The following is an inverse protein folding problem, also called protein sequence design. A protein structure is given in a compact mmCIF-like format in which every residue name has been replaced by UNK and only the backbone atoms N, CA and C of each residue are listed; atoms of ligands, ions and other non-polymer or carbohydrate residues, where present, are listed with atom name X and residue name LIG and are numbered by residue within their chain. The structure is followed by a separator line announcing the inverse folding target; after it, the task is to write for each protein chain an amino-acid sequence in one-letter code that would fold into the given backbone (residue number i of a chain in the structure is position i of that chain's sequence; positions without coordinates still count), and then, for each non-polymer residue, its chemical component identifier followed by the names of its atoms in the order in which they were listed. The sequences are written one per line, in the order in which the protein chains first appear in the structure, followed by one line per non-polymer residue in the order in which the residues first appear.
data_IF_901350742928
#
_entry.id   IF_901350742928
#
_cell.length_a   1.000
_cell.length_b   1.000
_cell.length_c   1.000
_cell.angle_alpha   90.00
_cell.angle_beta   90.00
_cell.angle_gamma   90.00
#
_symmetry.space_group_name_H-M   'P 1'
#
loop_
_entity.id
_entity.type
_entity.pdbx_description
1 polymer ?
#
# COMPACT_ATOMS: atom_id res chain seq x y z
N UNK A 1 -18.63 21.89 -0.05
CA UNK A 1 -19.55 22.78 1.00
C UNK A 1 -19.98 24.12 0.26
N UNK A 2 -21.10 24.49 0.01
CA UNK A 2 -20.65 25.71 -0.86
C UNK A 2 -21.12 27.16 0.32
N UNK A 3 -20.60 28.26 0.18
CA UNK A 3 -20.86 29.46 1.51
C UNK A 3 -21.72 30.08 2.11
N UNK A 4 -23.35 29.13 1.69
CA UNK A 4 -24.37 29.11 2.13
C UNK A 4 -24.92 28.22 2.59
N UNK A 5 -24.23 26.98 3.14
CA UNK A 5 -24.46 25.93 3.82
C UNK A 5 -23.49 26.36 5.59
N UNK A 6 -23.28 27.47 5.51
CA UNK A 6 -21.72 27.50 6.88
C UNK A 6 -22.55 28.65 7.68
N UNK A 7 -22.58 28.29 9.05
CA UNK A 7 -23.08 28.89 10.31
C UNK A 7 -22.60 30.91 10.18
N UNK A 8 -23.02 31.39 10.61
CA UNK A 8 -23.00 32.58 10.80
C UNK A 8 -21.42 33.06 12.03
N UNK A 9 -20.63 33.58 11.23
CA UNK A 9 -19.20 33.68 12.30
C UNK A 9 -19.68 34.66 13.42
N UNK A 10 -19.67 33.77 14.55
CA UNK A 10 -19.38 34.53 15.80
C UNK A 10 -18.94 35.27 16.20
N UNK A 11 -19.23 36.38 17.33
CA UNK A 11 -18.51 36.96 17.82
C UNK A 11 -17.04 36.30 18.78
N UNK A 12 -16.48 37.17 18.23
CA UNK A 12 -15.12 36.68 19.12
C UNK A 12 -14.95 37.04 20.76
N UNK A 13 -14.87 36.36 21.65
CA UNK A 13 -13.99 36.50 22.81
C UNK A 13 -13.12 37.38 22.99
N UNK A 14 -13.20 38.25 24.72
CA UNK A 14 -12.14 38.98 24.11
C UNK A 14 -10.64 38.05 24.67
N UNK A 15 -10.32 37.07 25.25
CA UNK A 15 -9.51 36.23 25.44
C UNK A 15 -9.00 35.50 23.89
N UNK A 16 -10.10 34.95 23.31
CA UNK A 16 -9.74 34.92 21.79
C UNK A 16 -8.80 35.48 20.71
N UNK A 17 -9.96 36.97 21.03
CA UNK A 17 -9.46 38.01 20.36
C UNK A 17 -7.78 38.41 20.64
N UNK A 18 -7.49 38.49 21.64
CA UNK A 18 -5.92 38.60 22.47
C UNK A 18 -5.14 37.41 21.72
N UNK A 19 -5.57 36.23 22.15
CA UNK A 19 -4.73 35.01 21.45
C UNK A 19 -4.52 34.70 19.51
N UNK A 20 -5.66 35.42 19.12
CA UNK A 20 -5.30 35.22 17.78
C UNK A 20 -5.03 36.60 16.95
N UNK A 21 -4.65 37.35 17.55
CA UNK A 21 -4.14 38.61 17.38
C UNK A 21 -2.60 38.46 18.14
N UNK A 22 -2.14 37.97 18.65
CA UNK A 22 -0.60 37.47 19.27
C UNK A 22 -0.02 36.59 17.95
N UNK A 23 -0.87 35.30 17.95
CA UNK A 23 -0.61 34.30 16.83
C UNK A 23 -0.39 34.85 15.11
N UNK A 24 -1.07 36.12 14.94
CA UNK A 24 -0.88 36.77 13.64
C UNK A 24 0.42 37.80 13.91
N UNK A 25 1.02 37.94 14.67
CA UNK A 25 2.05 38.93 15.13
C UNK A 25 3.35 38.09 15.23
N UNK A 26 3.27 36.78 16.01
CA UNK A 26 4.71 36.13 15.56
C UNK A 26 5.45 35.83 14.47
N UNK A 27 6.88 35.51 14.76
CA UNK A 27 7.92 34.92 13.46
C UNK A 27 8.55 34.01 14.14
N UNK A 28 8.96 32.81 13.44
CA UNK A 28 7.66 32.09 12.26
C UNK A 28 7.58 30.94 13.27
N UNK A 29 6.50 29.78 13.03
CA UNK A 29 6.31 29.03 11.78
C UNK A 29 5.13 29.84 10.75
N UNK A 30 5.34 29.84 9.98
CA UNK A 30 4.16 30.99 8.53
C UNK A 30 2.99 30.29 8.66
N UNK A 31 2.99 29.24 9.29
CA UNK A 31 1.27 28.88 8.87
C UNK A 31 0.52 28.38 10.12
N UNK A 32 0.90 29.13 11.38
CA UNK A 32 -0.39 29.26 12.38
C UNK A 32 -0.43 30.92 12.10
N UNK A 33 0.06 31.70 11.80
CA UNK A 33 0.31 33.37 11.44
C UNK A 33 -1.09 33.27 10.71
N UNK A 34 -1.11 32.55 9.50
CA UNK A 34 -1.75 32.44 8.64
C UNK A 34 -3.09 32.06 9.23
N UNK A 35 -3.42 31.06 9.79
CA UNK A 35 -4.39 30.89 10.24
C UNK A 35 -5.16 31.39 11.20
N UNK A 36 -4.19 32.18 11.95
CA UNK A 36 -4.72 33.02 13.16
C UNK A 36 -5.93 34.23 12.05
N UNK A 37 -4.42 34.98 11.19
CA UNK A 37 -5.40 35.95 10.38
C UNK A 37 -6.81 35.44 9.38
N UNK A 38 -7.00 34.09 8.84
CA UNK A 38 -7.75 33.55 8.62
C UNK A 38 -9.37 34.17 9.55
N UNK A 39 -9.44 33.78 10.15
CA UNK A 39 -9.99 33.69 12.07
C UNK A 39 -10.30 34.95 12.10
N UNK A 40 -9.35 36.18 12.38
CA UNK A 40 -9.39 37.59 12.34
C UNK A 40 -10.30 38.02 10.95
N UNK A 41 -10.04 37.66 9.89
CA UNK A 41 -10.62 38.22 8.49
C UNK A 41 -12.56 37.67 8.91
N UNK A 42 -12.36 36.25 9.37
CA UNK A 42 -13.73 36.21 9.35
C UNK A 42 -15.08 36.71 10.42
N UNK A 43 -14.28 37.25 11.40
CA UNK A 43 -14.30 38.11 12.49
C UNK A 43 -14.79 39.16 12.37
N UNK A 44 -14.11 40.19 11.27
CA UNK A 44 -14.37 41.02 10.86
C UNK A 44 -15.38 41.35 9.93
N UNK A 45 -16.04 40.12 9.42
CA UNK A 45 -17.57 40.14 8.83
C UNK A 45 -17.09 39.72 7.51
N UNK A 46 -16.29 39.64 7.12
CA UNK A 46 -15.58 39.16 5.45
C UNK A 46 -16.02 37.68 5.30
N UNK A 47 -16.55 37.76 4.15
CA UNK A 47 -16.93 36.35 3.03
C UNK A 47 -15.61 35.35 3.10
N UNK A 48 -15.76 34.32 2.83
CA UNK A 48 -14.96 33.24 2.37
C UNK A 48 -13.92 33.97 0.85
N UNK A 49 -14.91 34.10 0.34
CA UNK A 49 -14.18 34.85 -0.51
C UNK A 49 -13.03 36.19 -0.65
N UNK A 50 -13.77 36.87 0.25
CA UNK A 50 -13.23 38.32 0.33
C UNK A 50 -11.57 38.47 1.25
N UNK A 51 -12.08 37.22 2.19
CA UNK A 51 -11.01 37.10 3.33
C UNK A 51 -9.72 36.18 2.44
N UNK A 52 -10.26 35.57 1.61
CA UNK A 52 -9.36 34.53 0.47
C UNK A 52 -8.47 35.46 -0.59
N UNK A 53 -9.07 36.40 -0.81
CA UNK A 53 -8.42 37.51 -1.55
C UNK A 53 -7.34 38.21 -1.08
N UNK A 54 -7.76 38.88 0.28
CA UNK A 54 -7.35 39.83 1.13
C UNK A 54 -6.14 39.00 1.48
N UNK A 55 -5.85 37.51 1.95
CA UNK A 55 -4.80 37.06 2.55
C UNK A 55 -4.05 36.52 1.36
N UNK A 56 -4.72 36.18 0.25
CA UNK A 56 -3.94 35.91 -1.12
C UNK A 56 -3.71 34.04 -0.75
N UNK A 57 -4.81 33.70 -0.35
CA UNK A 57 -5.48 32.25 -0.05
C UNK A 57 -6.43 31.60 -0.49
N UNK A 58 -6.94 30.12 -1.16
CA UNK A 58 -7.91 29.65 -1.32
C UNK A 58 -9.45 30.08 -0.36
N UNK A 59 -10.45 30.06 -1.37
CA UNK A 59 -11.55 29.84 -0.43
C UNK A 59 -12.02 29.11 0.47
N UNK A 60 -11.55 28.12 -0.45
CA UNK A 60 -11.03 26.26 0.75
C UNK A 60 -10.17 26.39 1.65
N UNK A 61 -9.19 26.98 1.98
CA UNK A 61 -8.48 27.45 2.99
C UNK A 61 -9.03 28.06 4.19
N UNK A 62 -9.48 29.59 3.62
CA UNK A 62 -10.53 30.17 4.67
C UNK A 62 -11.85 29.11 5.57
N UNK A 63 -12.32 28.58 4.49
CA UNK A 63 -12.94 27.84 4.61
C UNK A 63 -12.80 26.48 6.06
N UNK A 64 -11.95 26.15 5.64
CA UNK A 64 -11.07 24.54 6.52
C UNK A 64 -10.91 25.40 7.78
N UNK A 65 -9.80 26.51 7.91
CA UNK A 65 -9.87 27.38 8.82
C UNK A 65 -10.79 27.94 9.58
N UNK A 66 -11.69 28.31 9.33
CA UNK A 66 -13.08 28.91 10.16
C UNK A 66 -13.83 27.67 10.35
N UNK A 67 -14.13 26.74 9.83
CA UNK A 67 -14.63 25.25 10.43
C UNK A 67 -14.04 24.55 11.61
N UNK A 68 -12.67 24.89 11.40
CA UNK A 68 -11.74 24.27 12.56
C UNK A 68 -11.43 25.28 13.34
N UNK A 69 -11.79 26.60 13.33
CA UNK A 69 -12.19 27.29 14.74
C UNK A 69 -13.22 27.48 15.65
N UNK A 70 -14.09 27.43 14.65
CA UNK A 70 -15.79 27.08 15.39
C UNK A 70 -15.84 25.99 15.91
N UNK A 71 -15.20 24.15 15.88
CA UNK A 71 -15.21 23.32 16.76
C UNK A 71 -14.56 23.43 17.44
N UNK A 72 -13.50 23.74 17.69
CA UNK A 72 -12.00 23.40 18.59
C UNK A 72 -11.47 24.98 19.15
N UNK A 73 -12.10 26.24 18.67
CA UNK A 73 -11.37 27.20 19.52
C UNK A 73 -10.19 27.54 18.90
N UNK A 74 -9.25 28.49 19.54
CA UNK A 74 -7.43 28.70 18.94
C UNK A 74 -7.06 27.62 19.33
N UNK A 75 -6.77 26.32 19.57
CA UNK A 75 -6.60 24.93 20.37
C UNK A 75 -6.69 24.58 18.68
N UNK A 76 -7.91 24.53 18.16
CA UNK A 76 -7.81 23.64 16.52
C UNK A 76 -6.89 24.34 15.42
N UNK A 77 -6.55 25.29 15.76
CA UNK A 77 -5.15 26.47 15.10
C UNK A 77 -3.83 25.43 15.12
N UNK A 78 -3.56 24.68 16.07
CA UNK A 78 -2.50 23.84 16.51
C UNK A 78 -2.47 22.29 15.41
N UNK A 79 -0.64 21.83 14.86
CA UNK A 79 -0.62 20.56 14.75
C UNK A 79 -0.73 19.44 15.74
N UNK A 80 -1.37 18.22 15.63
CA UNK A 80 -1.33 17.08 16.30
C UNK A 80 0.72 16.54 16.97
N UNK A 81 0.55 16.26 18.09
CA UNK A 81 1.73 15.86 18.28
C UNK A 81 2.13 14.11 17.93
N UNK A 82 3.16 14.20 16.94
CA UNK A 82 3.56 12.89 16.22
C UNK A 82 3.64 11.71 17.49
N UNK A 83 3.04 10.66 17.47
CA UNK A 83 3.55 9.29 17.76
C UNK A 83 5.22 8.50 17.25
N UNK A 84 5.74 7.57 18.23
CA UNK A 84 6.76 6.84 17.62
C UNK A 84 6.94 5.37 18.48
N UNK A 85 7.32 4.57 18.65
CA UNK A 85 7.13 3.33 19.55
C UNK A 85 8.91 2.88 19.92
N UNK A 86 8.77 2.41 21.30
CA UNK A 86 9.82 1.96 21.74
C UNK A 86 10.70 0.74 21.22
N UNK A 87 11.93 0.90 21.16
CA UNK A 87 12.74 -0.70 21.18
C UNK A 87 12.14 -1.66 21.86
N UNK A 88 12.18 -2.92 21.07
CA UNK A 88 11.92 -3.91 21.84
C UNK A 88 13.02 -5.10 22.25
N UNK A 89 12.83 -5.75 23.67
CA UNK A 89 13.80 -6.56 24.18
C UNK A 89 14.60 -7.56 23.68
N UNK A 90 13.78 -8.04 23.03
CA UNK A 90 14.25 -9.37 22.23
C UNK A 90 15.58 -9.08 21.29
N UNK A 91 15.61 -7.70 20.58
CA UNK A 91 16.91 -7.32 19.88
C UNK A 91 18.23 -6.81 20.87
N UNK A 92 18.15 -6.39 21.60
CA UNK A 92 19.23 -6.04 22.87
C UNK A 92 19.75 -7.27 23.59
N UNK A 93 18.86 -8.52 23.21
CA UNK A 93 19.47 -9.78 24.12
C UNK A 93 20.20 -10.63 22.66
N UNK A 94 19.56 -10.37 21.36
CA UNK A 94 20.71 -10.86 20.07
C UNK A 94 21.63 -10.29 20.21
N UNK A 95 21.39 -8.76 20.30
CA UNK A 95 23.10 -7.84 20.30
C UNK A 95 24.02 -8.13 21.01
N UNK A 96 23.62 -8.48 22.55
CA UNK A 96 24.71 -9.07 23.28
C UNK A 96 25.10 -10.38 22.86
N UNK A 97 24.43 -10.87 22.73
CA UNK A 97 25.27 -12.54 22.35
C UNK A 97 26.00 -12.43 20.93
N UNK A 98 25.84 -11.75 19.99
CA UNK A 98 26.95 -11.35 19.07
C UNK A 98 28.18 -10.91 19.60
N UNK A 99 28.00 -9.73 20.50
CA UNK A 99 29.05 -9.15 21.31
C UNK A 99 30.15 -10.21 21.96
N UNK A 100 28.89 -10.47 22.68
CA UNK A 100 30.04 -11.59 23.83
C UNK A 100 30.79 -12.49 22.36
N UNK A 101 30.79 -13.26 21.46
CA UNK A 101 31.50 -13.98 20.71
C UNK A 101 32.67 -13.16 19.98
N UNK A 102 32.19 -11.69 19.49
CA UNK A 102 33.52 -11.19 18.86
C UNK A 102 34.32 -10.42 19.72
N UNK A 103 33.81 -10.63 21.29
CA UNK A 103 34.92 -10.39 22.23
C UNK A 103 35.66 -11.78 22.43
N UNK A 104 34.87 -12.91 22.13
CA UNK A 104 35.89 -14.38 22.46
C UNK A 104 37.28 -14.49 21.37
N UNK A 105 36.97 -13.69 20.16
CA UNK A 105 37.24 -13.90 18.91
C UNK A 105 38.65 -12.30 18.73
N UNK A 106 38.30 -11.76 19.88
CA UNK A 106 39.51 -10.62 19.80
C UNK A 106 40.76 -10.83 20.95
N UNK A 107 40.73 -12.29 21.48
CA UNK A 107 41.70 -13.38 22.54
C UNK A 107 42.34 -13.67 21.86
N UNK A 108 42.52 -14.15 20.54
CA UNK A 108 43.13 -15.13 19.72
C UNK A 108 42.55 -16.37 19.31
N UNK A 109 41.18 -16.25 19.46
CA UNK A 109 40.02 -17.14 18.68
C UNK A 109 39.73 -17.24 17.13
N UNK A 110 40.14 -18.10 16.46
CA UNK A 110 39.59 -18.34 15.03
C UNK A 110 38.30 -17.30 15.23
N UNK A 111 38.03 -16.67 14.15
CA UNK A 111 36.33 -15.33 14.01
C UNK A 111 35.47 -17.13 12.98
N UNK A 112 34.41 -16.95 13.96
CA UNK A 112 33.34 -18.15 13.17
C UNK A 112 33.05 -17.00 11.93
N UNK A 113 32.19 -17.88 11.24
CA UNK A 113 31.35 -17.13 9.53
C UNK A 113 30.02 -17.17 10.37
N UNK A 114 29.31 -16.23 9.82
CA UNK A 114 28.45 -15.63 9.87
C UNK A 114 27.09 -16.84 10.06
N UNK A 115 27.40 -17.53 9.05
CA UNK A 115 26.83 -19.16 9.06
C UNK A 115 26.47 -19.89 10.37
N UNK A 116 28.17 -19.85 10.82
CA UNK A 116 28.59 -20.54 11.81
C UNK A 116 27.48 -20.49 13.03
N UNK A 117 27.81 -18.61 13.41
CA UNK A 117 27.17 -18.00 14.40
C UNK A 117 25.75 -18.02 14.44
N UNK A 118 24.33 -18.12 12.74
CA UNK A 118 23.45 -18.23 12.62
C UNK A 118 23.31 -19.67 13.72
N UNK A 119 23.74 -20.58 13.41
CA UNK A 119 23.31 -22.02 13.73
C UNK A 119 23.18 -21.90 15.04
N UNK A 120 24.17 -21.46 16.22
CA UNK A 120 24.72 -21.38 17.28
C UNK A 120 24.18 -20.67 17.98
N UNK A 121 23.68 -19.30 17.71
CA UNK A 121 22.82 -18.45 18.27
C UNK A 121 21.37 -18.80 18.07
N UNK A 122 20.78 -19.44 17.26
CA UNK A 122 19.37 -19.55 16.92
C UNK A 122 18.44 -18.68 15.78
N UNK A 123 19.37 -17.75 15.76
CA UNK A 123 19.00 -16.21 15.19
C UNK A 123 19.03 -16.57 13.24
N UNK A 124 18.87 -16.03 12.26
CA UNK A 124 18.90 -15.80 10.96
C UNK A 124 20.40 -14.91 10.89
N UNK A 125 20.84 -15.69 9.98
CA UNK A 125 21.66 -15.56 8.96
C UNK A 125 21.94 -14.28 8.69
N UNK A 126 20.88 -13.36 8.17
CA UNK A 126 20.84 -11.99 7.90
C UNK A 126 20.88 -11.31 8.74
N UNK A 127 20.00 -11.45 10.25
CA UNK A 127 20.56 -10.88 11.59
C UNK A 127 21.66 -10.61 12.05
N UNK A 128 22.14 -11.96 11.82
CA UNK A 128 23.61 -12.43 12.29
C UNK A 128 24.34 -11.37 11.61
N UNK A 129 24.54 -11.37 10.47
CA UNK A 129 25.46 -10.37 9.56
C UNK A 129 24.94 -9.14 9.58
N UNK A 130 24.29 -8.39 9.78
CA UNK A 130 23.73 -7.40 10.41
C UNK A 130 24.49 -6.77 11.84
N UNK A 131 24.06 -7.50 12.88
CA UNK A 131 24.69 -7.25 14.00
C UNK A 131 26.25 -7.13 14.07
N UNK A 132 26.57 -8.08 13.09
CA UNK A 132 27.79 -8.48 13.04
C UNK A 132 28.53 -6.89 12.14
N UNK A 133 27.78 -6.33 11.35
CA UNK A 133 28.50 -5.36 10.61
C UNK A 133 28.37 -4.46 11.24
N UNK A 134 26.84 -3.95 12.21
CA UNK A 134 26.99 -2.84 13.30
C UNK A 134 28.21 -2.50 14.05
N UNK A 135 29.07 -3.91 14.70
CA UNK A 135 29.59 -4.13 15.64
C UNK A 135 31.15 -4.52 15.03
N UNK A 136 30.90 -4.82 13.68
CA UNK A 136 32.58 -4.86 13.61
C UNK A 136 33.24 -3.53 13.09
N UNK A 137 33.53 -2.81 14.23
CA UNK A 137 34.93 -2.05 14.01
C UNK A 137 36.60 -2.62 14.43
N UNK A 138 37.33 -2.95 13.39
CA UNK A 138 38.51 -2.95 12.91
C UNK A 138 38.97 -4.29 13.02
N UNK A 139 37.91 -5.03 12.78
CA UNK A 139 38.56 -6.94 11.89
C UNK A 139 38.62 -7.47 10.40
N UNK A 140 39.20 -8.18 10.36
CA UNK A 140 39.20 -8.23 8.97
C UNK A 140 37.98 -9.07 8.49
N UNK A 141 37.68 -9.22 7.64
CA UNK A 141 35.93 -9.63 6.83
C UNK A 141 36.44 -11.15 6.79
N UNK A 142 35.62 -12.11 7.04
CA UNK A 142 35.37 -13.61 6.70
C UNK A 142 35.73 -13.93 5.24
N UNK A 143 36.12 -14.98 4.87
CA UNK A 143 36.58 -15.19 3.45
C UNK A 143 35.05 -15.59 3.02
N UNK A 144 34.90 -15.51 1.58
CA UNK A 144 34.20 -15.42 0.20
C UNK A 144 33.99 -16.33 0.44
N UNK A 145 32.71 -16.95 -0.46
CA UNK A 145 32.24 -18.52 -1.18
C UNK A 145 33.68 -18.75 -2.23
N UNK A 146 33.64 -19.88 -2.71
CA UNK A 146 34.52 -20.36 -3.48
C UNK A 146 34.11 -20.73 -4.93
N UNK A 147 34.09 -20.68 -6.08
CA UNK A 147 33.31 -20.62 -7.29
C UNK A 147 33.39 -22.49 -7.81
N UNK A 148 31.83 -22.59 -8.26
CA UNK A 148 31.80 -23.90 -8.40
C UNK A 148 32.25 -24.12 -10.09
N UNK A 149 32.46 -25.36 -10.88
CA UNK A 149 33.31 -25.63 -12.20
C UNK A 149 31.78 -26.07 -13.25
N UNK A 150 32.22 -26.67 -14.00
CA UNK A 150 30.64 -26.60 -15.31
C UNK A 150 30.33 -28.27 -15.05
N UNK A 151 28.92 -27.86 -15.52
CA UNK A 151 28.33 -28.99 -15.64
C UNK A 151 28.28 -29.48 -17.20
N UNK A 152 28.42 -31.36 -17.18
CA UNK A 152 28.14 -31.69 -18.10
C UNK A 152 26.84 -31.92 -18.76
N UNK A 153 26.48 -31.68 -20.33
CA UNK A 153 25.27 -32.04 -20.84
C UNK A 153 25.12 -33.75 -21.13
N UNK A 154 23.76 -33.98 -21.08
CA UNK A 154 23.45 -35.29 -21.58
C UNK A 154 22.29 -35.42 -22.54
N UNK A 155 22.41 -36.43 -23.36
CA UNK A 155 21.27 -36.09 -23.91
C UNK A 155 20.12 -37.07 -23.95
N UNK A 156 18.85 -36.76 -24.84
CA UNK A 156 18.26 -37.41 -25.95
C UNK A 156 17.31 -38.74 -25.49
N UNK A 157 15.66 -38.60 -25.67
CA UNK A 157 14.58 -39.33 -25.68
C UNK A 157 13.69 -38.99 -26.14
N UNK A 158 12.89 -39.74 -28.01
CA UNK A 158 11.96 -39.04 -28.44
C UNK A 158 10.84 -39.41 -28.02
N UNK A 159 9.76 -39.48 -28.81
CA UNK A 159 8.37 -39.91 -28.63
C UNK A 159 7.18 -39.43 -29.97
N UNK A 160 7.42 -40.25 -31.04
CA UNK A 160 6.15 -39.56 -32.00
C UNK A 160 5.05 -39.55 -31.69
N UNK A 161 3.92 -38.83 -32.62
CA UNK A 161 2.37 -38.08 -31.82
C UNK A 161 1.12 -39.27 -31.70
N UNK A 162 0.48 -38.85 -31.00
CA UNK A 162 -0.74 -39.43 -30.72
C UNK A 162 -1.75 -38.79 -31.79
N UNK A 163 -2.70 -39.62 -32.12
CA UNK A 163 -3.85 -38.97 -32.46
C UNK A 163 -4.68 -39.12 -31.39
N UNK A 164 -5.58 -37.83 -31.44
CA UNK A 164 -7.07 -37.47 -30.89
C UNK A 164 -8.29 -38.67 -29.84
N UNK A 165 -7.76 -38.02 -29.14
CA UNK A 165 -9.23 -37.86 -28.29
C UNK A 165 -9.74 -36.62 -27.32
N UNK A 166 -10.75 -36.45 -28.18
CA UNK A 166 -11.78 -35.31 -27.89
C UNK A 166 -11.92 -34.77 -26.92
N UNK A 167 -11.20 -33.80 -25.99
CA UNK A 167 -10.97 -33.29 -24.64
C UNK A 167 -12.36 -32.10 -24.31
N UNK A 168 -13.32 -32.42 -23.68
CA UNK A 168 -14.14 -31.44 -23.48
C UNK A 168 -12.90 -30.55 -22.71
N UNK A 169 -13.54 -29.16 -22.70
CA UNK A 169 -12.36 -27.91 -22.31
C UNK A 169 -12.25 -28.07 -20.53
N UNK A 170 -10.66 -28.41 -20.61
CA UNK A 170 -10.32 -28.34 -19.34
C UNK A 170 -10.46 -26.91 -17.95
N UNK A 171 -10.69 -25.82 -18.94
CA UNK A 171 -10.41 -24.44 -18.44
C UNK A 171 -11.67 -24.36 -17.29
N UNK A 172 -13.06 -24.51 -17.78
CA UNK A 172 -14.20 -24.62 -17.03
C UNK A 172 -13.71 -25.04 -15.53
N UNK A 173 -13.50 -26.29 -15.56
CA UNK A 173 -13.17 -26.82 -14.01
C UNK A 173 -12.14 -25.90 -13.20
N UNK A 174 -10.97 -25.58 -13.99
CA UNK A 174 -9.81 -25.20 -13.04
C UNK A 174 -10.72 -23.77 -12.81
N UNK A 175 -11.41 -22.91 -13.34
CA UNK A 175 -11.76 -21.94 -13.02
C UNK A 175 -13.22 -21.97 -11.89
N UNK A 176 -13.94 -23.15 -11.81
CA UNK A 176 -14.87 -23.25 -10.92
C UNK A 176 -13.95 -23.69 -9.48
N UNK A 177 -12.64 -24.49 -9.22
CA UNK A 177 -11.86 -24.91 -8.19
C UNK A 177 -11.55 -23.18 -7.55
N UNK A 178 -10.74 -22.79 -8.79
CA UNK A 178 -10.60 -21.57 -8.11
C UNK A 178 -11.67 -20.43 -7.75
N UNK A 179 -12.47 -20.62 -8.21
CA UNK A 179 -13.81 -19.40 -7.83
C UNK A 179 -14.08 -20.34 -6.16
N UNK A 180 -14.15 -20.99 -5.56
CA UNK A 180 -14.56 -21.64 -4.75
C UNK A 180 -13.94 -21.63 -3.68
N UNK A 181 -12.31 -22.00 -3.95
CA UNK A 181 -11.37 -21.96 -3.00
C UNK A 181 -11.04 -20.19 -2.85
N UNK A 182 -11.31 -19.37 -3.73
CA UNK A 182 -11.20 -18.18 -3.07
C UNK A 182 -12.23 -17.35 -2.55
N UNK A 183 -13.50 -18.44 -3.12
CA UNK A 183 -14.38 -17.98 -1.25
C UNK A 183 -14.91 -18.13 -0.68
N UNK A 184 -14.04 -19.49 -0.31
CA UNK A 184 -13.73 -19.74 1.21
C UNK A 184 -12.53 -19.09 1.98
N UNK A 185 -11.59 -18.75 0.88
CA UNK A 185 -10.34 -17.88 1.86
C UNK A 185 -11.18 -16.30 2.23
N UNK A 186 -12.16 -16.11 1.09
CA UNK A 186 -12.31 -14.70 1.52
C UNK A 186 -13.69 -14.53 2.65
N UNK A 187 -14.45 -15.61 2.87
CA UNK A 187 -15.06 -16.02 3.95
C UNK A 187 -14.52 -16.36 4.81
N UNK A 188 -13.11 -16.93 5.02
CA UNK A 188 -12.35 -17.08 6.13
C UNK A 188 -12.92 -18.70 6.55
N UNK A 189 -13.79 -19.43 5.56
CA UNK A 189 -13.56 -21.17 5.63
C UNK A 189 -12.33 -21.88 5.54
N UNK A 190 -11.52 -20.90 4.80
CA UNK A 190 -9.80 -21.35 4.67
C UNK A 190 -9.21 -20.43 5.65
N UNK A 191 -8.78 -20.75 7.00
CA UNK A 191 -8.31 -20.14 7.83
C UNK A 191 -6.45 -19.24 7.28
N UNK A 192 -6.26 -18.46 7.57
CA UNK A 192 -5.20 -17.40 7.14
C UNK A 192 -3.95 -18.78 8.04
N UNK A 193 -3.34 -19.03 6.82
CA UNK A 193 -1.85 -20.36 7.44
C UNK A 193 -2.53 -21.26 6.94
N UNK A 194 -3.55 -21.81 6.81
CA UNK A 194 -4.41 -23.28 6.29
C UNK A 194 -3.27 -23.29 5.31
N UNK A 195 -2.81 -25.21 5.61
CA UNK A 195 -2.35 -25.90 4.23
C UNK A 195 -3.44 -26.13 3.09
N UNK A 196 -3.11 -25.71 2.52
CA UNK A 196 -3.47 -26.34 1.10
C UNK A 196 -2.76 -27.79 0.35
N UNK A 197 -3.83 -28.60 -0.19
CA UNK A 197 -3.06 -29.66 -0.78
C UNK A 197 -3.65 -30.26 -1.56
N UNK A 198 -2.97 -30.14 -2.88
CA UNK A 198 -3.26 -30.29 -4.07
C UNK A 198 -4.46 -31.82 -4.45
N UNK A 199 -3.80 -32.77 -3.88
CA UNK A 199 -4.71 -34.28 -3.53
C UNK A 199 -5.45 -34.41 -2.63
N UNK A 200 -6.07 -33.36 -1.79
CA UNK A 200 -6.86 -33.66 -0.94
C UNK A 200 -8.23 -32.69 -1.64
N UNK A 201 -7.50 -31.78 -2.28
CA UNK A 201 -8.72 -30.45 -3.16
C UNK A 201 -9.28 -31.25 -4.03
N UNK A 202 -8.28 -32.02 -5.06
CA UNK A 202 -8.52 -32.90 -6.51
C UNK A 202 -9.90 -34.26 -5.50
N UNK A 203 -9.44 -34.79 -4.74
CA UNK A 203 -10.31 -35.78 -4.10
C UNK A 203 -11.46 -35.24 -3.65
N UNK A 204 -11.74 -34.20 -2.54
CA UNK A 204 -13.01 -33.06 -2.31
C UNK A 204 -13.42 -33.08 -3.80
N UNK A 205 -13.20 -32.12 -5.10
CA UNK A 205 -13.61 -32.23 -5.94
C UNK A 205 -14.07 -33.29 -7.23
N UNK A 206 -13.84 -34.60 -6.68
CA UNK A 206 -13.72 -35.83 -7.67
C UNK A 206 -12.81 -35.79 -8.14
N UNK A 207 -11.92 -34.63 -8.39
CA UNK A 207 -11.07 -34.07 -10.15
C UNK A 207 -9.68 -35.06 -9.81
N UNK A 208 -9.01 -34.74 -10.83
CA UNK A 208 -7.33 -35.01 -11.06
C UNK A 208 -6.70 -33.85 -10.54
N UNK A 209 -5.45 -34.00 -10.09
CA UNK A 209 -4.76 -32.99 -9.30
C UNK A 209 -4.05 -31.54 -10.75
N UNK A 210 -4.77 -31.50 -11.52
CA UNK A 210 -4.27 -30.52 -12.65
C UNK A 210 -5.19 -29.12 -12.12
N UNK A 211 -6.12 -29.63 -12.12
CA UNK A 211 -7.34 -28.25 -12.08
C UNK A 211 -6.68 -27.81 -10.56
N UNK A 212 -6.69 -28.23 -9.67
CA UNK A 212 -6.53 -27.73 -8.24
C UNK A 212 -5.04 -27.01 -8.28
N UNK A 213 -4.66 -27.91 -9.05
CA UNK A 213 -2.87 -26.91 -9.08
C UNK A 213 -3.01 -26.13 -10.11
N UNK A 214 -3.57 -25.59 -11.30
CA UNK A 214 -3.71 -24.38 -11.33
C UNK A 214 -4.87 -24.11 -11.20
N UNK A 215 -5.59 -23.88 -10.34
CA UNK A 215 -6.28 -23.04 -9.50
C UNK A 215 -5.12 -22.43 -8.06
N UNK A 216 -4.91 -23.14 -7.74
CA UNK A 216 -3.63 -22.97 -6.39
C UNK A 216 -2.50 -22.23 -7.19
N UNK A 217 -2.18 -21.87 -8.55
CA UNK A 217 -1.37 -21.46 -9.41
C UNK A 217 -1.78 -20.08 -9.55
N UNK A 218 -2.79 -19.95 -9.50
CA UNK A 218 -4.05 -18.87 -9.79
C UNK A 218 -3.69 -17.65 -8.61
N UNK A 219 -4.44 -18.49 -7.74
CA UNK A 219 -4.67 -18.07 -5.96
C UNK A 219 -3.28 -17.63 -5.58
N UNK A 220 -1.99 -18.08 -5.92
CA UNK A 220 -0.34 -17.94 -5.51
C UNK A 220 -0.29 -16.77 -6.48
N UNK A 221 -0.31 -16.26 -7.79
CA UNK A 221 -0.44 -15.01 -8.51
C UNK A 221 -0.72 -13.86 -7.69
N UNK A 222 -2.15 -14.20 -7.41
CA UNK A 222 -2.63 -13.50 -6.71
C UNK A 222 -2.63 -13.15 -5.05
N UNK A 223 -1.80 -13.68 -4.73
CA UNK A 223 -0.89 -13.87 -3.40
C UNK A 223 -2.07 -14.62 -2.13
N UNK A 224 -3.19 -15.27 -2.56
CA UNK A 224 -4.28 -15.28 -1.67
C UNK A 224 -3.58 -16.61 -0.86
N UNK A 225 -2.59 -17.22 -1.61
CA UNK A 225 -2.16 -18.76 -1.10
C UNK A 225 -0.43 -18.45 -1.02
N UNK A 226 0.84 -18.72 -0.15
CA UNK A 226 1.72 -18.96 -0.64
C UNK A 226 2.57 -19.95 -0.49
N UNK A 227 3.12 -20.42 -1.71
CA UNK A 227 3.41 -21.65 -2.20
C UNK A 227 5.26 -21.65 -1.39
N UNK A 228 5.45 -22.42 -0.76
CA UNK A 228 7.16 -23.03 0.08
C UNK A 228 7.62 -23.87 -0.78
N UNK A 229 8.91 -23.79 -1.17
CA UNK A 229 9.80 -24.33 -1.79
C UNK A 229 9.86 -25.78 -0.30
N UNK A 230 9.31 -27.39 -1.13
CA UNK A 230 9.61 -28.45 -0.19
C UNK A 230 8.34 -28.34 1.30
N UNK A 231 7.66 -27.40 1.44
CA UNK A 231 6.88 -27.07 2.41
C UNK A 231 5.00 -27.47 2.09
N UNK A 232 5.12 -26.92 0.67
CA UNK A 232 3.83 -26.84 0.31
C UNK A 232 3.05 -26.20 0.30
N UNK A 233 1.77 -25.74 -0.08
CA UNK A 233 1.14 -24.66 -0.26
C UNK A 233 0.55 -24.01 1.21
N UNK A 234 0.17 -22.41 1.76
CA UNK A 234 -0.43 -22.45 2.87
C UNK A 234 -1.48 -21.16 2.07
N UNK A 235 -2.91 -21.01 2.69
CA UNK A 235 -3.79 -19.74 2.46
C UNK A 235 -2.82 -18.41 3.28
N UNK A 236 -2.38 -17.82 2.33
CA UNK A 236 -1.45 -16.44 2.86
C UNK A 236 -1.85 -16.20 4.37
N UNK A 237 -1.02 -16.04 5.57
CA UNK A 237 -0.82 -15.19 6.69
C UNK A 237 -0.58 -14.08 5.95
N UNK A 238 -1.51 -12.87 6.00
CA UNK A 238 -0.87 -11.68 5.89
C UNK A 238 -0.82 -11.24 7.65
N UNK A 239 0.63 -10.95 8.20
CA UNK A 239 0.32 -10.45 9.19
C UNK A 239 -0.31 -8.94 9.37
N UNK A 240 -1.11 -8.88 9.69
CA UNK A 240 -1.76 -7.72 9.37
C UNK A 240 -1.44 -6.74 10.50
N UNK A 241 -0.01 -6.81 11.07
CA UNK A 241 1.16 -5.91 11.98
C UNK A 241 1.85 -6.00 10.62
N UNK A 242 2.53 -6.29 9.84
CA UNK A 242 3.72 -6.36 8.94
C UNK A 242 2.87 -5.70 7.66
N UNK A 243 1.40 -6.41 7.27
CA UNK A 243 0.87 -5.02 6.37
C UNK A 243 0.39 -3.98 6.35
N UNK A 244 0.42 -3.35 7.96
CA UNK A 244 0.55 -1.82 8.44
C UNK A 244 1.49 -1.31 8.23
N UNK A 245 2.63 -1.80 8.87
CA UNK A 245 3.79 -1.41 8.75
C UNK A 245 4.49 -1.17 7.61
N UNK A 246 4.31 -1.95 6.32
CA UNK A 246 4.54 -1.71 4.93
C UNK A 246 3.64 -0.33 4.52
N UNK A 247 2.10 -0.54 5.29
CA UNK A 247 1.11 0.48 4.09
C UNK A 247 1.66 1.91 5.36
N UNK A 248 2.32 1.73 6.05
CA UNK A 248 2.49 3.13 6.98
C UNK A 248 4.32 3.59 6.07
N UNK A 249 4.30 3.33 5.69
CA UNK A 249 5.92 3.03 5.13
C UNK A 249 5.55 3.79 3.61
N UNK A 250 4.70 2.95 2.87
CA UNK A 250 3.93 3.23 1.54
C UNK A 250 3.30 4.71 1.59
N UNK A 251 2.56 5.09 2.51
CA UNK A 251 2.15 6.09 3.06
C UNK A 251 3.08 7.72 3.14
N UNK A 252 4.01 7.27 3.69
CA UNK A 252 5.00 8.40 3.56
C UNK A 252 5.91 8.79 2.00
N UNK A 253 6.23 7.37 1.66
CA UNK A 253 6.44 7.33 0.11
C UNK A 253 5.10 8.21 -1.11
N UNK A 254 4.40 7.47 -0.73
CA UNK A 254 3.77 8.34 -2.21
C UNK A 254 2.91 9.88 -1.59
N UNK A 255 2.62 10.34 -0.39
CA UNK A 255 2.43 11.59 0.08
C UNK A 255 3.56 12.26 -0.40
N UNK A 256 4.94 12.37 -0.24
CA UNK A 256 5.91 12.68 -0.27
C UNK A 256 5.84 13.39 -1.88
N UNK A 257 6.03 11.68 -2.63
CA UNK A 257 6.12 11.64 -3.88
C UNK A 257 5.20 12.78 -4.48
N UNK A 258 3.99 12.71 -4.01
CA UNK A 258 2.73 13.60 -4.93
C UNK A 258 2.94 14.92 -4.74
N UNK A 259 3.33 15.31 -3.66
CA UNK A 259 3.44 16.90 -2.88
C UNK A 259 4.87 17.20 -3.94
N UNK A 260 5.92 16.49 -3.86
CA UNK A 260 6.52 16.86 -4.69
C UNK A 260 6.68 17.40 -6.42
N UNK A 261 5.34 16.52 -7.01
CA UNK A 261 5.79 16.12 -8.66
C UNK A 261 4.20 16.93 -9.33
N UNK A 262 3.18 17.31 -8.16
CA UNK A 262 2.02 18.21 -8.55
C UNK A 262 2.42 19.38 -8.80
N UNK A 263 1.46 19.63 -9.76
CA UNK A 263 2.14 20.65 -10.69
C UNK A 263 3.42 20.56 -11.38
N UNK A 264 4.09 19.98 -11.77
CA UNK A 264 4.83 19.83 -11.93
C UNK A 264 5.81 18.11 -12.76
N UNK A 265 4.49 18.12 -13.40
CA UNK A 265 4.38 15.95 -13.72
C UNK A 265 4.98 16.20 -15.12
N UNK A 266 6.03 15.81 -15.81
CA UNK A 266 6.34 15.74 -17.27
C UNK A 266 5.67 15.33 -17.97
N UNK A 267 6.22 15.10 -19.29
CA UNK A 267 5.05 14.79 -20.24
C UNK A 267 5.19 12.95 -20.15
N UNK A 268 6.35 12.95 -20.21
CA UNK A 268 6.50 10.64 -19.70
C UNK A 268 5.39 10.47 -19.01
N UNK A 269 6.09 11.55 -17.28
CA UNK A 269 5.34 10.89 -16.72
C UNK A 269 3.64 10.67 -16.71
N UNK A 270 3.41 11.98 -17.39
CA UNK A 270 2.06 12.70 -17.53
C UNK A 270 1.41 10.82 -18.96
N UNK A 271 1.87 10.15 -19.28
CA UNK A 271 1.94 9.53 -20.56
C UNK A 271 1.72 8.58 -19.82
N UNK A 272 2.62 8.00 -18.76
CA UNK A 272 2.67 6.83 -18.54
C UNK A 272 1.59 6.75 -17.16
N UNK A 273 1.30 7.23 -16.39
CA UNK A 273 0.38 7.03 -15.16
C UNK A 273 -1.16 7.36 -16.16
N UNK A 274 -1.35 7.81 -17.15
CA UNK A 274 -2.62 7.79 -18.07
C UNK A 274 -2.96 6.46 -18.55
N UNK A 275 -1.67 5.51 -19.06
CA UNK A 275 -1.94 4.24 -19.33
C UNK A 275 -2.12 3.61 -18.52
N UNK A 276 -1.41 3.49 -17.24
CA UNK A 276 -1.60 3.02 -16.11
C UNK A 276 -3.30 2.80 -15.43
N UNK A 277 -3.79 4.21 -15.74
CA UNK A 277 -4.85 4.33 -15.25
C UNK A 277 -6.21 3.65 -16.23
N UNK A 278 -5.89 3.58 -17.38
CA UNK A 278 -6.54 2.79 -18.55
C UNK A 278 -6.08 1.31 -18.53
N UNK A 279 -5.32 0.98 -18.04
CA UNK A 279 -5.02 -0.63 -17.53
C UNK A 279 -5.87 -1.03 -16.51
N UNK A 280 -5.88 -0.10 -15.34
CA UNK A 280 -7.05 -0.35 -14.58
C UNK A 280 -8.60 -0.60 -14.96
N UNK A 281 -9.01 0.65 -15.60
CA UNK A 281 -10.11 0.43 -15.70
C UNK A 281 -10.83 -0.90 -16.41
N UNK A 282 -9.74 -1.16 -17.94
CA UNK A 282 -9.60 -2.35 -18.65
C UNK A 282 -10.41 -3.74 -17.56
N UNK A 283 -8.56 -3.33 -16.87
CA UNK A 283 -8.71 -4.58 -16.03
C UNK A 283 -10.17 -5.14 -14.84
N UNK A 284 -10.80 -3.86 -14.73
CA UNK A 284 -11.77 -3.76 -13.25
C UNK A 284 -12.94 -3.94 -14.25
N UNK A 285 -12.91 -4.04 -15.65
CA UNK A 285 -14.32 -4.54 -16.37
C UNK A 285 -14.35 -5.66 -16.87
N UNK A 286 -13.31 -6.17 -16.42
CA UNK A 286 -13.29 -7.54 -16.78
C UNK A 286 -12.97 -8.68 -15.58
N UNK A 287 -13.16 -8.22 -14.68
CA UNK A 287 -13.00 -8.80 -13.51
C UNK A 287 -11.60 -9.64 -13.02
N UNK A 288 -10.32 -8.96 -13.87
CA UNK A 288 -9.53 -9.00 -13.57
C UNK A 288 -8.42 -8.60 -13.19
N UNK A 289 -8.52 -9.17 -11.26
CA UNK A 289 -7.74 -8.68 -10.20
C UNK A 289 -6.15 -8.77 -10.29
N UNK A 290 -5.73 -9.85 -11.00
CA UNK A 290 -4.36 -9.74 -11.08
C UNK A 290 -3.50 -9.00 -12.01
N UNK A 291 -4.75 -8.42 -13.49
CA UNK A 291 -3.96 -7.44 -14.35
C UNK A 291 -4.65 -5.98 -13.52
N UNK A 292 -5.25 -5.91 -12.64
CA UNK A 292 -5.63 -4.73 -11.82
C UNK A 292 -4.34 -4.31 -10.93
N UNK A 293 -4.35 -5.38 -10.09
CA UNK A 293 -2.80 -5.15 -8.84
C UNK A 293 -1.59 -4.96 -9.88
N UNK A 294 -1.43 -5.30 -10.86
CA UNK A 294 -0.05 -4.87 -12.03
C UNK A 294 -0.24 -3.54 -12.42
N UNK A 295 -1.45 -3.30 -12.70
CA UNK A 295 -1.32 -1.54 -13.18
C UNK A 295 -1.66 -0.72 -11.88
N UNK A 296 -2.24 -1.11 -10.70
CA UNK A 296 -2.07 -0.34 -9.40
C UNK A 296 -0.56 -0.52 -9.08
N UNK A 297 0.20 -1.25 -9.08
CA UNK A 297 1.46 -1.24 -8.78
C UNK A 297 2.66 0.21 -9.85
N UNK A 298 1.89 -0.15 -10.79
CA UNK A 298 2.81 0.32 -12.44
C UNK A 298 2.52 1.60 -11.41
N UNK A 299 0.93 2.16 -11.32
CA UNK A 299 0.69 4.18 -10.89
C UNK A 299 1.54 4.34 -9.79
N UNK A 300 1.47 3.47 -8.96
CA UNK A 300 2.43 4.11 -7.65
C UNK A 300 3.61 4.30 -7.81
N UNK A 301 4.50 3.18 -8.66
CA UNK A 301 5.96 3.33 -8.91
C UNK A 301 6.17 4.47 -10.10
N UNK A 302 5.35 4.89 -11.18
CA UNK A 302 5.51 5.61 -11.74
C UNK A 302 5.39 7.10 -10.90
N UNK A 303 4.14 7.68 -10.02
CA UNK A 303 4.19 8.48 -9.02
C UNK A 303 5.90 8.89 -8.00
N UNK A 304 6.33 7.72 -7.88
CA UNK A 304 7.73 7.86 -7.22
C UNK A 304 8.61 8.18 -8.09
N UNK A 305 8.47 7.60 -9.09
CA UNK A 305 9.87 7.92 -10.01
C UNK A 305 9.50 9.37 -10.44
N UNK A 306 8.67 9.84 -11.14
CA UNK A 306 8.51 11.15 -11.36
C UNK A 306 8.58 12.11 -9.86
N UNK A 307 9.03 11.72 -8.57
CA UNK A 307 9.61 12.54 -7.62
C UNK A 307 10.89 12.88 -8.33
N UNK A 308 11.52 11.93 -8.79
CA UNK A 308 13.16 11.99 -9.64
C UNK A 308 14.37 12.37 -8.02
N UNK A 309 13.82 11.85 -6.77
CA UNK A 309 14.44 11.35 -5.78
C UNK A 309 15.18 9.60 -6.05
N UNK A 310 16.32 9.66 -6.38
CA UNK A 310 16.83 8.39 -6.34
C UNK A 310 17.00 7.68 -5.17
N UNK A 311 16.57 8.41 -3.73
CA UNK A 311 17.07 7.86 -2.65
C UNK A 311 15.60 7.08 -1.99
N UNK A 312 14.36 7.89 -2.71
CA UNK A 312 12.88 7.17 -2.90
C UNK A 312 12.70 6.17 -3.76
N UNK A 313 12.98 5.79 -5.00
CA UNK A 313 13.26 5.16 -6.04
C UNK A 313 13.79 3.86 -5.36
N UNK A 314 15.16 3.91 -4.79
CA UNK A 314 15.70 2.69 -4.20
C UNK A 314 14.98 1.96 -2.95
N UNK A 315 14.26 2.52 -2.51
CA UNK A 315 13.24 2.32 -1.27
C UNK A 315 12.25 1.99 -1.87
N UNK A 316 11.34 2.57 -2.46
CA UNK A 316 10.51 1.72 -3.39
C UNK A 316 10.62 0.18 -3.50
N UNK A 317 11.79 0.42 -4.55
CA UNK A 317 11.80 -1.17 -5.14
C UNK A 317 12.79 -2.22 -3.60
N UNK A 318 12.74 -1.31 -2.29
CA UNK A 318 13.17 -2.42 -1.17
C UNK A 318 11.43 -2.94 -1.01
N UNK A 319 10.73 -2.37 -0.74
CA UNK A 319 9.43 -2.40 -0.01
C UNK A 319 8.59 -2.96 -1.30
N UNK A 320 8.95 -3.23 -2.69
CA UNK A 320 7.60 -3.15 -3.68
C UNK A 320 7.90 -4.52 -3.54
N UNK A 321 8.33 -6.00 -3.24
CA UNK A 321 7.76 -6.70 -2.81
C UNK A 321 6.95 -7.41 -1.84
N UNK A 322 7.38 -6.62 -0.58
CA UNK A 322 6.48 -6.52 0.88
C UNK A 322 4.98 -6.21 0.32
N UNK A 323 5.13 -5.69 -0.66
CA UNK A 323 3.50 -4.95 -0.94
C UNK A 323 3.16 -6.34 -1.98
N UNK A 324 3.19 -6.64 -2.57
CA UNK A 324 2.54 -7.36 -3.31
C UNK A 324 2.35 -8.71 -2.30
N UNK A 325 3.82 -8.91 -1.49
CA UNK A 325 2.97 -10.42 -0.94
C UNK A 325 2.31 -10.29 0.46
N UNK A 326 1.95 -9.22 0.61
CA UNK A 326 1.49 -8.55 2.03
C UNK A 326 -0.25 -8.10 1.78
N UNK A 327 -0.35 -8.29 0.54
CA UNK A 327 -1.52 -7.71 0.17
C UNK A 327 -2.03 -6.00 0.14
N UNK A 328 -0.83 -5.34 0.12
CA UNK A 328 -1.12 -3.65 0.60
C UNK A 328 -1.84 -3.28 -0.45
N UNK A 329 -1.32 -3.43 -1.94
CA UNK A 329 -1.99 -3.06 -3.06
C UNK A 329 -2.87 -4.42 -3.57
N UNK A 330 -3.98 -3.59 -4.66
CA UNK A 330 -4.97 -4.45 -4.32
C UNK A 330 -5.32 -5.35 -3.47
N UNK A 331 -5.72 -5.37 -2.45
CA UNK A 331 -6.39 -6.40 -1.71
C UNK A 331 -7.20 -7.33 -2.35
N UNK A 332 -6.70 -8.67 -2.31
CA UNK A 332 -7.95 -9.15 -3.58
C UNK A 332 -9.55 -9.56 -2.29
N UNK A 333 -9.49 -9.45 -1.20
CA UNK A 333 -10.59 -9.42 0.13
C UNK A 333 -11.06 -8.28 -0.13
N UNK A 334 -10.55 -6.89 -0.61
CA UNK A 334 -11.20 -5.89 -0.95
C UNK A 334 -13.01 -5.77 -1.25
N UNK A 335 -13.81 -5.47 -0.32
CA UNK A 335 -14.89 -5.39 -0.78
C UNK A 335 -15.82 -4.43 -1.37
N UNK A 336 -14.93 -3.26 -1.92
CA UNK A 336 -15.54 -2.40 -2.69
C UNK A 336 -15.53 -2.71 -4.13
N UNK A 337 -15.80 -1.64 -5.02
CA UNK A 337 -16.32 -1.89 -6.54
C UNK A 337 -14.79 -1.45 -6.95
N UNK A 338 -14.20 -2.54 -7.65
CA UNK A 338 -13.00 -2.62 -8.58
C UNK A 338 -13.15 -0.94 -9.95
N UNK A 339 -14.61 -1.12 -10.52
CA UNK A 339 -14.33 0.00 -11.11
C UNK A 339 -14.12 1.29 -10.70
N UNK A 340 -14.86 1.52 -9.42
CA UNK A 340 -14.65 2.69 -8.39
C UNK A 340 -13.47 3.21 -7.86
N UNK A 341 -12.69 1.87 -7.93
CA UNK A 341 -11.00 2.30 -7.32
C UNK A 341 -10.06 2.85 -8.95
N UNK A 342 -10.43 2.08 -9.89
CA UNK A 342 -10.00 2.54 -11.10
C UNK A 342 -9.94 4.20 -11.46
N UNK A 343 -11.59 4.78 -10.83
CA UNK A 343 -12.39 5.98 -11.39
C UNK A 343 -11.29 6.79 -10.36
N UNK A 344 -11.08 6.40 -9.37
CA UNK A 344 -10.08 7.09 -7.94
C UNK A 344 -8.89 7.15 -7.88
N UNK A 345 -8.17 5.96 -9.30
CA UNK A 345 -7.00 6.42 -9.68
C UNK A 345 -6.93 7.97 -10.89
N UNK A 346 -7.94 8.08 -11.21
CA UNK A 346 -8.03 9.12 -13.01
C UNK A 346 -8.25 10.16 -11.80
N UNK A 347 -8.79 10.32 -10.72
CA UNK A 347 -8.73 11.63 -9.76
C UNK A 347 -7.54 11.78 -9.41
N UNK A 348 -6.58 10.79 -8.65
CA UNK A 348 -5.75 10.76 -7.94
C UNK A 348 -4.44 11.69 -9.26
N UNK A 349 -4.63 11.16 -10.16
CA UNK A 349 -3.86 11.49 -11.90
C UNK A 349 -4.21 13.23 -11.57
N UNK A 350 -5.31 13.80 -11.74
CA UNK A 350 -5.80 14.76 -12.11
C UNK A 350 -5.80 15.71 -11.09
N UNK A 351 -5.21 15.00 -9.45
CA UNK A 351 -4.96 16.59 -8.61
C UNK A 351 -3.52 16.41 -8.75
N UNK A 352 -2.74 15.48 -9.33
CA UNK A 352 -1.30 15.92 -9.79
C UNK A 352 -0.88 16.64 -10.77
N UNK A 353 -2.33 16.76 -11.72
CA UNK A 353 -2.06 18.02 -13.18
C UNK A 353 -2.58 19.09 -12.32
N UNK A 354 -3.22 19.07 -11.47
CA UNK A 354 -4.21 20.57 -11.16
C UNK A 354 -3.51 21.42 -10.48
N UNK A 355 -2.23 21.41 -9.87
CA UNK A 355 -1.06 21.74 -9.50
C UNK A 355 -1.32 22.06 -7.66
N UNK A 356 -2.49 21.08 -6.76
CA UNK A 356 -1.92 22.03 -5.60
C UNK A 356 -1.40 20.67 -4.71
N UNK A 357 -0.08 20.39 -4.19
CA UNK A 357 0.62 19.71 -3.51
C UNK A 357 -0.02 19.24 -1.95
N UNK A 358 -0.91 20.44 -1.20
CA UNK A 358 -1.58 20.12 0.15
C UNK A 358 -2.77 19.20 -0.01
N UNK A 359 -3.28 19.47 -1.44
CA UNK A 359 -4.80 18.48 -1.48
C UNK A 359 -4.11 17.18 -1.91
N UNK A 360 -3.22 16.85 -3.03
CA UNK A 360 -2.58 15.50 -3.60
C UNK A 360 -1.87 14.86 -2.78
N UNK A 361 -1.17 15.35 -1.50
CA UNK A 361 -0.22 14.95 -0.67
C UNK A 361 -1.16 14.00 0.65
N UNK A 362 -2.26 14.52 0.71
CA UNK A 362 -3.21 13.59 1.63
C UNK A 362 -4.34 13.19 1.09
N UNK A 363 -4.54 13.17 -0.21
CA UNK A 363 -5.62 12.35 -1.19
C UNK A 363 -4.24 10.84 -1.77
N UNK A 364 -3.39 11.05 -1.90
CA UNK A 364 -2.57 10.23 -1.26
C UNK A 364 -2.10 9.28 -0.52
N UNK A 365 -2.51 9.62 0.59
CA UNK A 365 -1.88 9.06 1.83
C UNK A 365 -2.84 8.44 2.18
N UNK A 366 -4.18 8.80 2.42
CA UNK A 366 -5.45 8.36 2.21
C UNK A 366 -5.88 7.03 1.75
N UNK A 367 -5.58 6.94 0.02
CA UNK A 367 -5.29 6.36 -0.32
C UNK A 367 -4.74 5.10 -0.38
N UNK A 368 -2.91 5.70 0.11
CA UNK A 368 -2.35 4.36 0.45
C UNK A 368 -2.60 3.85 2.09
N UNK A 369 -3.05 4.42 2.59
CA UNK A 369 -4.13 3.85 3.97
C UNK A 369 -4.70 2.86 3.56
N UNK A 370 -5.31 3.02 2.44
CA UNK A 370 -6.85 2.21 2.01
C UNK A 370 -7.85 2.98 2.68
N UNK A 371 -7.96 3.99 3.07
CA UNK A 371 -8.90 5.06 3.07
C UNK A 371 -10.22 5.96 1.77
N UNK A 372 -9.47 5.10 1.00
CA UNK A 372 -10.19 5.58 -0.69
C UNK A 372 -11.22 5.91 -0.81
N UNK A 373 -12.18 4.93 -0.04
CA UNK A 373 -13.71 4.64 0.25
C UNK A 373 -14.25 6.14 0.45
N UNK A 374 -13.61 7.28 1.22
CA UNK A 374 -13.52 8.68 1.92
C UNK A 374 -13.79 9.30 0.69
N UNK A 375 -13.35 8.77 -0.72
CA UNK A 375 -13.35 9.52 -2.02
C UNK A 375 -14.56 8.97 -2.92
N UNK A 376 -14.46 7.72 -2.57
CA UNK A 376 -15.63 7.13 -4.31
C UNK A 376 -17.06 7.09 -3.31
N UNK A 377 -17.91 7.61 -4.15
CA UNK A 377 -19.18 7.89 -4.32
C UNK A 377 -19.45 6.33 -3.67
N UNK A 378 -20.61 6.86 -2.73
CA UNK A 378 -21.18 6.06 -2.01
C UNK A 378 -22.04 4.47 -2.52
N UNK A 379 -22.15 3.92 -2.90
CA UNK A 379 -22.93 3.05 -3.77
C UNK A 379 -23.03 1.62 -2.96
N UNK A 380 -24.24 1.66 -1.59
CA UNK A 380 -24.35 0.71 -0.80
C UNK A 380 -25.89 1.07 -1.43
N UNK A 381 -26.17 1.14 -2.52
CA UNK A 381 -27.68 0.84 -3.17
C UNK A 381 -27.80 -1.01 -3.01
N UNK A 382 -28.91 -1.44 -3.21
CA UNK A 382 -29.49 -2.63 -2.72
C UNK A 382 -29.21 -2.65 -4.79
N UNK A 383 -28.04 -3.81 -4.90
CA UNK A 383 -28.67 -4.80 -6.23
C UNK A 383 -30.29 -4.48 -6.19
N UNK A 384 -30.30 -3.88 -7.74
CA UNK A 384 -31.38 -3.66 -8.44
C UNK A 384 -31.82 -5.94 -8.55
N UNK A 385 -32.46 -6.13 -7.97
CA UNK A 385 -33.15 -7.58 -8.35
C UNK A 385 -33.73 -7.88 -10.00
N UNK A 386 -33.01 -9.44 -10.11
CA UNK A 386 -33.56 -9.76 -10.95
C UNK A 386 -35.04 -9.39 -11.79
N UNK A 387 -35.93 -8.14 -11.52
CA UNK A 387 -37.19 -8.19 -12.47
C UNK A 387 -36.72 -7.73 -14.30
N UNK A 388 -36.89 -9.21 -15.18
CA UNK A 388 -38.47 -10.19 -14.95
C UNK A 388 -38.70 -9.43 -16.31
N UNK A 389 -38.17 -9.73 -17.18
CA UNK A 389 -38.47 -10.13 -18.71
C UNK A 389 -39.85 -11.12 -18.66
N UNK A 390 -41.24 -10.04 -18.82
CA UNK A 390 -41.96 -11.16 -19.20
C UNK A 390 -43.13 -10.29 -20.24
N UNK A 391 -43.13 -10.04 -21.34
CA UNK A 391 -43.86 -9.55 -22.32
C UNK A 391 -45.75 -9.84 -21.89
N UNK A 392 -46.95 -8.93 -21.96
CA UNK A 392 -48.00 -9.72 -21.85
C UNK A 392 -48.68 -8.24 -22.61
N UNK A 393 -48.79 -8.42 -24.00
CA UNK A 393 -50.21 -7.64 -24.83
C UNK A 393 -51.13 -6.94 -24.45
N UNK A 394 -51.72 -6.36 -24.99
CA UNK A 394 -52.72 -5.10 -25.04
C UNK A 394 -54.29 -6.13 -25.11
N UNK A 395 -55.32 -5.42 -24.98
CA UNK A 395 -56.36 -4.26 -25.53
C UNK A 395 -56.56 -2.84 -24.77
#
# INVERSE_FOLDING_TARGET
MTESDLPAFPQLSAEDRAALTELAQQQPPGTLRLRGRIVLACAEGLTNTEAAQRLRVSPATVAKWRERYLRRGVAGLRDAPRSGRPRSANRQEAEARVAAVLEQARGGAPVPSTRSLSDTLGLSQSTVARIWREQQTGLPDPPGPRAGGPRREAAGGGGGPVPGRTRMPRQLLSDHVYTLLRDWIVSGQLAPGQRLVESEIARGFGTSQAPPREAIKRLAYEGLVITQPHRGTYVARVSERQAQDVRDIRVMFEEYAARRVTGRLDAEHTRLLTEDVAQLRRAAAKDDIGAFRDADMSFHRHVCEAARNAALIRLWRLIESSLWDLHVLGDPRYAGGWGAMAEHHAELLDVLRSGDPDVAGPMFADHAAGEAARYLPDRSGPLPGPGGDAAGTTP
#
